data_IF_731175265132
#
_entry.id   IF_731175265132
#
_cell.length_a   1.000
_cell.length_b   1.000
_cell.length_c   1.000
_cell.angle_alpha   90.00
_cell.angle_beta   90.00
_cell.angle_gamma   90.00
#
_symmetry.space_group_name_H-M   'P 1'
#
loop_
_entity.id
_entity.type
_entity.pdbx_description
1 polymer ?
#
# COMPACT_ATOMS: atom_id res chain seq x y z
N UNK A 1 -30.31 1.23 -29.74
CA UNK A 1 -29.04 1.33 -29.31
C UNK A 1 -28.78 1.65 -27.56
N UNK A 2 -28.24 1.11 -26.99
CA UNK A 2 -28.05 1.30 -25.33
C UNK A 2 -27.09 2.15 -25.09
N UNK A 3 -27.00 3.32 -24.89
CA UNK A 3 -26.06 4.26 -24.27
C UNK A 3 -25.70 3.40 -22.50
N UNK A 4 -24.43 2.67 -22.59
CA UNK A 4 -24.08 2.42 -21.24
C UNK A 4 -22.85 3.40 -20.99
N UNK A 5 -23.60 4.60 -19.99
CA UNK A 5 -23.35 5.15 -18.75
C UNK A 5 -22.00 4.11 -18.23
N UNK A 6 -20.56 3.99 -18.65
CA UNK A 6 -19.78 3.43 -17.95
C UNK A 6 -19.37 4.31 -17.15
N UNK A 7 -20.16 4.26 -15.98
CA UNK A 7 -19.50 4.49 -14.62
C UNK A 7 -17.81 5.01 -14.62
N UNK A 8 -17.56 6.05 -13.81
CA UNK A 8 -16.58 6.44 -12.72
C UNK A 8 -15.45 6.63 -13.78
N UNK A 9 -15.47 7.89 -14.48
CA UNK A 9 -13.78 8.45 -14.34
C UNK A 9 -13.32 9.34 -13.14
N UNK A 10 -13.86 8.84 -11.53
CA UNK A 10 -13.19 9.36 -10.84
C UNK A 10 -11.98 9.29 -9.97
N UNK A 11 -11.31 7.52 -10.46
CA UNK A 11 -10.03 7.40 -10.45
C UNK A 11 -9.21 7.96 -10.53
N UNK A 12 -8.87 9.27 -11.47
CA UNK A 12 -7.94 10.14 -11.78
C UNK A 12 -7.14 10.86 -10.34
N UNK A 13 -6.29 9.98 -10.17
CA UNK A 13 -4.96 11.16 -9.59
C UNK A 13 -4.62 11.29 -7.86
N UNK A 14 -5.05 10.11 -7.40
CA UNK A 14 -4.45 9.75 -5.89
C UNK A 14 -3.09 9.70 -6.23
N UNK A 15 -2.33 10.89 -5.82
CA UNK A 15 -0.85 10.37 -5.70
C UNK A 15 -0.59 8.55 -5.65
N UNK A 16 0.15 8.01 -6.42
CA UNK A 16 0.76 6.81 -6.15
C UNK A 16 1.90 6.84 -5.18
N UNK A 17 2.28 6.54 -4.25
CA UNK A 17 3.29 6.35 -3.67
C UNK A 17 4.20 4.97 -3.55
N UNK A 18 5.13 5.20 -3.81
CA UNK A 18 5.77 3.59 -3.51
C UNK A 18 6.57 3.63 -2.38
N UNK A 19 5.92 2.40 -1.48
CA UNK A 19 6.32 1.49 0.12
C UNK A 19 7.58 0.28 0.00
N UNK A 20 8.52 0.97 0.26
CA UNK A 20 9.55 0.12 0.59
C UNK A 20 9.39 -0.76 2.40
N UNK A 21 9.28 -1.50 2.32
CA UNK A 21 9.00 -2.03 3.57
C UNK A 21 10.14 -3.31 4.19
N UNK A 22 10.85 -3.30 5.02
CA UNK A 22 11.79 -3.80 5.76
C UNK A 22 11.31 -4.87 6.76
N UNK A 23 11.26 -6.35 6.14
CA UNK A 23 10.49 -7.78 7.19
C UNK A 23 11.69 -8.64 6.86
N UNK A 24 12.42 -8.99 8.18
CA UNK A 24 13.35 -9.83 8.46
C UNK A 24 14.64 -9.14 7.60
N UNK A 25 15.25 -10.14 6.58
CA UNK A 25 16.38 -9.99 5.75
C UNK A 25 15.67 -9.69 4.58
N UNK A 26 14.30 -9.64 3.77
CA UNK A 26 14.14 -8.91 2.36
C UNK A 26 13.35 -7.68 2.53
N UNK A 27 13.83 -7.05 1.16
CA UNK A 27 12.73 -5.74 1.68
C UNK A 27 11.97 -6.08 0.62
N UNK A 28 10.40 -5.77 0.88
CA UNK A 28 9.65 -5.35 -0.38
C UNK A 28 8.50 -4.39 -0.49
N UNK A 29 8.73 -4.10 -1.87
CA UNK A 29 8.24 -2.13 -2.71
C UNK A 29 7.04 -3.22 -3.02
N UNK A 30 6.16 -2.30 -3.08
CA UNK A 30 4.85 -2.34 -2.99
C UNK A 30 4.41 -0.44 -3.88
N UNK A 31 2.97 -0.45 -4.43
CA UNK A 31 2.92 0.43 -4.95
C UNK A 31 1.80 1.35 -3.90
N UNK A 32 1.59 2.08 -3.33
CA UNK A 32 0.71 2.41 -1.92
C UNK A 32 -0.28 3.82 -2.63
N UNK A 33 -1.25 3.23 -1.79
CA UNK A 33 -2.50 4.40 -2.27
C UNK A 33 -2.48 4.49 -0.64
N UNK A 34 -2.48 6.49 -0.37
CA UNK A 34 -3.15 6.89 0.62
C UNK A 34 -4.89 6.87 1.11
N UNK A 35 -5.26 6.64 1.83
CA UNK A 35 -6.83 6.21 2.26
C UNK A 35 -7.20 7.32 3.86
N UNK A 36 -7.43 9.03 3.34
CA UNK A 36 -7.80 9.47 4.26
C UNK A 36 -6.07 10.21 4.98
N UNK A 37 -5.57 10.92 6.01
CA UNK A 37 -4.51 11.24 5.94
C UNK A 37 -3.53 10.25 6.67
N UNK A 38 -3.80 9.02 7.26
CA UNK A 38 -2.76 8.15 8.36
C UNK A 38 -2.78 7.19 7.61
N UNK A 39 -3.53 6.36 6.97
CA UNK A 39 -4.05 5.25 6.48
C UNK A 39 -2.94 4.66 4.95
N UNK A 40 -2.22 4.10 4.11
CA UNK A 40 -1.58 3.46 2.98
C UNK A 40 -1.90 2.35 3.08
N UNK A 41 -2.85 1.91 1.95
CA UNK A 41 -3.53 0.36 1.28
C UNK A 41 -2.46 -0.06 -0.14
N UNK A 42 -1.91 -0.88 0.18
CA UNK A 42 -0.88 -1.28 -0.67
C UNK A 42 -1.60 -3.10 -0.96
N UNK A 43 -0.84 -3.28 -2.04
CA UNK A 43 -0.66 -4.81 -2.61
C UNK A 43 1.03 -5.22 -2.36
N UNK A 44 1.22 -6.10 -1.86
CA UNK A 44 2.39 -6.87 -1.75
C UNK A 44 2.79 -8.21 -1.81
N UNK A 45 3.78 -9.08 -2.24
CA UNK A 45 3.99 -10.52 -2.14
C UNK A 45 3.82 -11.05 -0.90
N UNK A 46 2.46 -12.00 -0.42
CA UNK A 46 2.28 -12.54 0.64
C UNK A 46 3.05 -13.16 1.42
N UNK A 47 4.48 -13.79 1.01
CA UNK A 47 5.94 -13.60 1.42
C UNK A 47 5.84 -12.77 2.78
N UNK A 48 5.47 -11.47 2.81
CA UNK A 48 5.66 -10.39 3.43
C UNK A 48 5.49 -11.29 5.07
N UNK A 49 5.53 -11.02 6.41
CA UNK A 49 5.60 -11.68 7.39
C UNK A 49 4.22 -10.85 8.54
N UNK A 50 4.11 -9.97 7.80
CA UNK A 50 3.45 -8.89 8.75
C UNK A 50 1.79 -9.65 8.69
N UNK A 51 1.69 -9.43 10.34
CA UNK A 51 0.48 -9.13 10.39
C UNK A 51 -0.71 -8.08 11.19
N UNK A 52 -1.92 -8.33 11.32
CA UNK A 52 -2.39 -7.11 11.84
C UNK A 52 -2.25 -6.88 13.54
N UNK A 53 -1.99 -5.86 13.74
CA UNK A 53 -1.27 -5.10 15.25
C UNK A 53 -0.31 -5.88 14.75
N UNK A 54 0.95 -5.95 13.83
CA UNK A 54 2.39 -5.80 13.83
C UNK A 54 2.65 -3.97 13.78
N UNK A 55 3.97 -4.01 14.10
CA UNK A 55 4.26 -2.55 13.61
C UNK A 55 5.42 -2.72 12.96
N UNK A 56 5.13 -1.66 11.66
CA UNK A 56 6.25 -1.32 10.42
C UNK A 56 6.73 -0.20 10.57
N UNK A 57 7.85 -0.61 10.05
CA UNK A 57 9.29 0.60 9.95
C UNK A 57 9.21 0.52 7.96
N UNK A 58 9.43 1.68 7.19
CA UNK A 58 9.65 1.67 5.97
C UNK A 58 9.96 3.12 5.48
N UNK A 59 10.12 3.30 3.74
CA UNK A 59 10.20 4.36 3.39
C UNK A 59 9.02 4.84 1.95
N UNK A 60 8.51 6.26 2.43
CA UNK A 60 6.91 5.98 1.65
C UNK A 60 8.58 7.46 0.35
N UNK A 61 7.94 6.67 -1.19
CA UNK A 61 8.48 7.33 -2.21
C UNK A 61 7.48 8.44 -3.07
N UNK A 62 7.79 9.48 -3.26
CA UNK A 62 6.42 10.15 -4.49
C UNK A 62 6.93 10.10 -5.67
N UNK A 63 6.21 10.24 -6.93
CA UNK A 63 6.86 10.61 -8.16
C UNK A 63 7.19 11.89 -8.31
N UNK A 64 7.61 12.63 -7.62
CA UNK A 64 8.47 14.20 -7.73
C UNK A 64 9.25 14.54 -6.82
N UNK A 65 9.27 14.06 -5.49
CA UNK A 65 10.71 14.06 -5.22
C UNK A 65 11.48 12.57 -5.19
N UNK A 66 12.84 13.33 -5.13
CA UNK A 66 14.13 12.20 -4.70
C UNK A 66 14.46 11.86 -3.80
N UNK A 67 13.24 12.31 -2.71
CA UNK A 67 13.51 12.16 -1.62
C UNK A 67 12.49 11.14 -0.86
N UNK A 68 12.71 10.48 -0.07
CA UNK A 68 12.11 9.38 0.84
C UNK A 68 11.79 9.95 1.87
N UNK A 69 10.72 9.17 2.33
CA UNK A 69 10.01 10.00 3.62
C UNK A 69 10.03 8.35 4.55
N UNK A 70 10.81 8.63 5.90
CA UNK A 70 10.95 7.34 7.03
C UNK A 70 9.34 6.94 7.16
N UNK A 71 8.76 6.02 7.21
CA UNK A 71 7.43 5.82 7.89
C UNK A 71 7.17 4.64 8.68
N UNK A 72 6.76 4.95 10.12
CA UNK A 72 6.69 3.98 10.78
C UNK A 72 5.12 3.69 10.90
N UNK A 73 4.34 2.88 11.73
CA UNK A 73 2.88 2.61 12.03
C UNK A 73 2.87 1.05 12.61
N UNK A 74 1.50 0.57 12.40
CA UNK A 74 0.97 -0.35 13.10
C UNK A 74 0.12 -1.28 11.56
N UNK A 75 0.08 -2.21 11.08
CA UNK A 75 -1.00 -2.88 10.82
C UNK A 75 -2.48 -3.12 10.93
N UNK A 76 -3.48 -2.62 10.38
CA UNK A 76 -4.58 -2.79 10.60
C UNK A 76 -5.46 -3.81 10.24
N UNK A 77 -5.29 -4.32 8.95
CA UNK A 77 -5.48 -5.63 8.28
C UNK A 77 -4.77 -5.49 7.48
N UNK A 78 -4.81 -6.89 7.23
CA UNK A 78 -4.18 -7.97 6.03
C UNK A 78 -5.34 -9.25 5.78
N UNK A 79 -5.60 -8.69 4.26
CA UNK A 79 -6.31 -9.48 3.34
C UNK A 79 -5.62 -10.53 2.29
N UNK A 80 -5.54 -11.79 2.64
CA UNK A 80 -4.97 -12.53 1.30
C UNK A 80 -5.92 -12.62 0.27
N UNK A 81 -4.95 -12.14 -1.06
CA UNK A 81 -5.72 -12.54 -2.49
C UNK A 81 -5.62 -13.58 -2.84
N UNK A 82 -6.59 -14.65 -3.19
CA UNK A 82 -6.55 -15.48 -4.05
C UNK A 82 -6.12 -15.18 -5.56
N UNK A 83 -4.70 -15.29 -5.95
CA UNK A 83 -5.02 -15.56 -7.02
C UNK A 83 -4.82 -16.81 -8.00
N UNK A 84 -5.47 -16.94 -8.68
CA UNK A 84 -5.77 -18.42 -9.43
C UNK A 84 -4.06 -18.59 -10.77
N UNK A 85 -3.35 -17.53 -10.68
CA UNK A 85 -2.49 -17.47 -12.22
C UNK A 85 -0.94 -17.21 -11.42
N UNK A 86 -0.83 -16.27 -10.51
CA UNK A 86 -0.22 -15.62 -9.99
C UNK A 86 1.12 -15.14 -8.85
N UNK A 87 2.15 -15.74 -7.97
CA UNK A 87 2.57 -15.77 -6.71
C UNK A 87 1.36 -14.93 -5.94
N UNK A 88 1.11 -15.60 -4.94
CA UNK A 88 0.06 -15.28 -3.49
C UNK A 88 0.53 -13.81 -3.36
N UNK A 89 -0.14 -12.69 -3.33
CA UNK A 89 -0.33 -11.62 -3.10
C UNK A 89 -1.47 -11.32 -1.72
N UNK A 90 -1.05 -10.31 -0.78
CA UNK A 90 -2.25 -10.03 0.34
C UNK A 90 -2.07 -8.41 0.16
N UNK A 91 -3.20 -7.89 0.40
CA UNK A 91 -3.42 -6.76 0.55
C UNK A 91 -3.17 -5.80 2.03
N UNK A 92 -2.66 -4.72 2.64
CA UNK A 92 -2.23 -4.37 3.87
C UNK A 92 -2.90 -2.87 3.47
N UNK A 93 -3.70 -2.90 4.77
CA UNK A 93 -3.48 -1.35 5.18
C UNK A 93 -2.40 -1.16 6.21
N UNK A 94 -1.78 -0.50 6.46
CA UNK A 94 -0.73 -0.03 7.30
C UNK A 94 -1.29 1.79 7.75
N UNK A 95 -1.43 2.09 9.48
CA UNK A 95 -2.14 3.30 9.70
C UNK A 95 -0.77 3.71 10.19
N UNK A 96 -0.16 4.91 9.70
CA UNK A 96 0.89 5.56 10.04
C UNK A 96 0.78 6.20 11.65
N UNK A 97 1.81 6.17 11.94
CA UNK A 97 1.82 7.26 13.24
C UNK A 97 1.65 8.56 13.42
N UNK A 98 2.13 8.89 12.12
CA UNK A 98 2.10 10.72 11.33
C UNK A 98 0.95 10.52 10.66
N UNK A 99 0.68 12.15 10.41
CA UNK A 99 0.03 12.76 9.00
C UNK A 99 1.24 12.75 8.03
N UNK A 100 0.02 11.77 7.08
CA UNK A 100 1.48 11.74 5.60
C UNK A 100 1.19 13.01 4.83
N UNK A 101 1.51 14.54 5.28
CA UNK A 101 1.50 15.75 4.04
C UNK A 101 1.85 15.52 2.49
#
# INVERSE_FOLDING_TARGET
>A
MGQTSFLKNTFRLLPKFYLELFDSDQVFLAAAQMIGKRILRFRIDSRVSYKKGDGVYGRLYGLRSSFYIPISGIIKERKELQSRYYSKVCELELESDEDIE
#
